data_IF_369399513007
#
_entry.id   IF_369399513007
#
_cell.length_a   1.000
_cell.length_b   1.000
_cell.length_c   1.000
_cell.angle_alpha   90.00
_cell.angle_beta   90.00
_cell.angle_gamma   90.00
#
_symmetry.space_group_name_H-M   'P 1'
#
loop_
_entity.id
_entity.type
_entity.pdbx_description
1 polymer ?
#
# COMPACT_ATOMS: atom_id res chain seq x y z
N UNK A 1 16.97 -17.65 0.10
CA UNK A 1 16.83 -16.50 0.56
C UNK A 1 15.93 -15.97 1.04
N UNK A 2 15.42 -14.79 1.34
CA UNK A 2 14.08 -14.26 2.34
C UNK A 2 12.67 -14.44 1.76
N UNK A 3 12.72 -14.41 0.39
CA UNK A 3 11.57 -15.08 -0.59
C UNK A 3 11.00 -16.00 -0.12
N UNK A 4 12.27 -17.32 -0.07
CA UNK A 4 12.16 -18.98 -0.21
C UNK A 4 11.78 -19.06 1.26
N UNK A 5 12.45 -18.49 2.50
CA UNK A 5 11.52 -18.75 3.40
C UNK A 5 10.44 -18.60 4.09
N UNK A 6 10.26 -17.40 3.47
CA UNK A 6 8.37 -16.69 3.45
C UNK A 6 7.85 -17.68 2.93
N UNK A 7 7.50 -18.93 1.66
CA UNK A 7 7.00 -19.36 1.25
C UNK A 7 6.47 -18.59 0.14
N UNK A 8 7.26 -18.03 -0.60
CA UNK A 8 6.78 -16.92 -1.62
C UNK A 8 6.05 -15.52 -1.31
N UNK A 9 5.86 -15.59 -0.56
CA UNK A 9 4.40 -14.34 0.05
C UNK A 9 5.15 -13.05 0.02
N UNK A 10 6.42 -12.78 -0.29
CA UNK A 10 6.89 -11.20 -0.87
C UNK A 10 6.00 -10.69 -2.01
N UNK A 11 5.49 -9.35 -0.92
CA UNK A 11 4.74 -8.58 -2.33
C UNK A 11 5.05 -7.08 -2.26
N UNK A 12 5.41 -6.83 -3.58
CA UNK A 12 5.59 -5.41 -4.30
C UNK A 12 4.14 -4.84 -4.37
N UNK A 13 3.88 -4.23 -3.81
CA UNK A 13 2.55 -3.55 -4.51
C UNK A 13 3.12 -1.68 -4.39
N UNK A 14 2.01 -0.95 -5.14
CA UNK A 14 2.45 0.31 -5.15
C UNK A 14 1.04 0.74 -4.25
N UNK A 15 1.23 1.99 -3.57
CA UNK A 15 0.35 2.63 -2.50
C UNK A 15 -0.71 2.91 -3.64
N UNK A 16 -2.03 2.95 -2.63
CA UNK A 16 -2.97 2.62 -3.74
C UNK A 16 -3.41 4.03 -4.89
N UNK A 17 -3.33 5.21 -4.27
CA UNK A 17 -3.22 6.67 -5.19
C UNK A 17 -1.84 6.44 -6.00
N UNK A 18 -0.83 5.64 -6.36
CA UNK A 18 -0.20 5.68 -7.11
C UNK A 18 -1.04 5.73 -8.96
N UNK A 19 -2.39 5.14 -8.78
CA UNK A 19 -2.54 4.90 -9.73
C UNK A 19 -3.24 6.12 -10.14
N UNK A 20 -3.40 7.32 -9.25
CA UNK A 20 -4.12 8.65 -9.77
C UNK A 20 -3.12 9.77 -9.94
N UNK A 21 -1.73 9.20 -10.52
CA UNK A 21 -0.72 10.26 -11.09
C UNK A 21 -0.11 9.68 -12.55
N UNK A 22 -0.79 10.65 -13.38
CA UNK A 22 -0.07 10.76 -14.81
C UNK A 22 1.92 9.98 -14.64
N UNK A 23 2.06 9.86 -15.67
CA UNK A 23 3.24 9.38 -16.23
C UNK A 23 3.96 8.30 -15.01
N UNK A 24 3.31 7.74 -13.66
CA UNK A 24 3.50 6.47 -13.10
C UNK A 24 3.79 5.18 -13.94
N UNK A 25 4.45 4.25 -13.27
CA UNK A 25 4.05 2.66 -14.30
C UNK A 25 2.85 2.64 -13.49
N UNK A 26 2.11 2.84 -12.28
CA UNK A 26 1.15 2.39 -11.96
C UNK A 26 -0.33 3.11 -12.05
N UNK A 27 0.32 4.27 -13.28
CA UNK A 27 -1.22 5.31 -13.53
C UNK A 27 -2.39 4.32 -14.38
N UNK A 28 -3.48 4.28 -13.55
CA UNK A 28 -4.74 4.03 -14.24
C UNK A 28 -5.88 4.95 -13.60
N UNK A 29 -6.78 5.34 -14.81
CA UNK A 29 -7.57 6.46 -14.86
C UNK A 29 -9.07 5.37 -14.08
N UNK A 30 -8.95 4.89 -14.57
CA UNK A 30 -10.16 4.02 -13.91
C UNK A 30 -10.10 3.75 -12.68
N UNK A 31 -9.01 2.72 -12.31
CA UNK A 31 -8.90 2.62 -10.70
C UNK A 31 -8.51 4.02 -9.93
N UNK A 32 -7.92 4.71 -10.56
CA UNK A 32 -8.33 6.51 -9.72
C UNK A 32 -9.45 6.53 -9.48
N UNK A 33 -10.45 6.38 -10.53
CA UNK A 33 -11.80 7.08 -9.70
C UNK A 33 -12.41 6.12 -8.87
N UNK A 34 -11.84 4.94 -8.82
CA UNK A 34 -12.38 4.06 -7.79
C UNK A 34 -12.03 4.48 -6.30
N UNK A 35 -10.40 4.33 -6.52
CA UNK A 35 -9.90 4.96 -5.29
C UNK A 35 -10.26 6.26 -4.50
N UNK A 36 -10.34 7.47 -5.20
CA UNK A 36 -10.63 8.51 -5.00
C UNK A 36 -11.63 8.94 -3.91
N UNK A 37 -13.06 8.03 -3.97
CA UNK A 37 -14.20 8.43 -3.12
C UNK A 37 -14.15 7.29 -2.63
N UNK A 38 -13.17 6.34 -1.96
CA UNK A 38 -13.01 5.47 -0.72
C UNK A 38 -11.54 6.01 0.34
N UNK A 39 -11.19 6.66 -0.18
CA UNK A 39 -9.65 7.30 0.32
C UNK A 39 -9.95 7.79 1.73
N UNK A 40 -11.13 8.24 2.06
CA UNK A 40 -11.28 8.85 3.07
C UNK A 40 -11.89 7.53 4.34
N UNK A 41 -12.24 6.34 4.06
CA UNK A 41 -12.29 5.19 4.99
C UNK A 41 -11.54 4.25 5.35
N UNK A 42 -12.17 3.69 6.36
CA UNK A 42 -10.56 3.01 7.15
C UNK A 42 -10.63 1.71 7.14
N UNK A 43 -12.33 1.20 6.21
CA UNK A 43 -11.87 0.02 5.63
C UNK A 43 -11.36 -0.05 4.32
N UNK A 44 -11.31 1.23 3.40
CA UNK A 44 -10.21 0.98 2.44
C UNK A 44 -8.65 1.08 2.93
N UNK A 45 -8.19 1.61 3.49
CA UNK A 45 -6.87 1.77 4.17
C UNK A 45 -6.41 0.27 4.80
N UNK A 46 -7.20 -0.18 5.69
CA UNK A 46 -7.15 -1.35 6.07
C UNK A 46 -7.40 -2.44 5.21
N UNK A 47 -8.21 -2.88 3.43
CA UNK A 47 -7.98 -3.90 2.82
C UNK A 47 -6.85 -3.93 2.07
N UNK A 48 -6.13 -2.59 1.98
CA UNK A 48 -4.47 -2.46 1.17
C UNK A 48 -3.27 -2.47 2.13
N UNK A 49 -2.70 -3.46 1.68
CA UNK A 49 -1.54 -3.99 2.75
C UNK A 49 -0.38 -3.01 2.77
N UNK A 50 -0.42 -1.82 1.65
CA UNK A 50 0.69 -0.77 2.09
C UNK A 50 -0.45 0.60 2.43
N UNK A 51 -1.31 0.45 2.57
CA UNK A 51 -2.63 2.08 2.59
C UNK A 51 -1.92 2.35 3.72
N UNK A 52 -1.69 3.69 4.26
CA UNK A 52 -1.96 4.45 4.97
C UNK A 52 -2.75 5.57 5.11
N UNK A 53 -3.69 5.06 6.52
CA UNK A 53 -4.96 6.30 6.19
C UNK A 53 -4.59 7.58 7.07
N UNK A 54 -3.36 7.72 7.67
CA UNK A 54 -3.22 8.62 8.14
C UNK A 54 -1.71 9.53 7.36
N UNK A 55 -2.68 10.48 6.06
CA UNK A 55 -1.54 10.57 5.51
C UNK A 55 0.00 11.52 5.95
N UNK A 56 -0.22 11.97 6.97
CA UNK A 56 0.83 12.95 8.03
C UNK A 56 2.08 12.27 7.99
N UNK A 57 1.90 10.61 8.00
CA UNK A 57 2.91 9.71 8.60
C UNK A 57 3.40 9.48 6.88
N UNK A 58 2.76 9.56 5.57
CA UNK A 58 3.66 9.30 4.61
C UNK A 58 4.30 10.80 3.81
N UNK A 59 3.98 11.90 4.74
CA UNK A 59 4.62 13.04 4.48
C UNK A 59 3.99 13.59 3.10
N UNK A 60 2.61 13.01 2.82
CA UNK A 60 1.18 13.73 2.15
C UNK A 60 1.63 12.98 0.61
N UNK A 61 2.62 11.89 0.40
CA UNK A 61 2.35 11.53 -1.15
C UNK A 61 1.59 10.09 -1.11
N UNK A 62 2.26 9.88 -2.69
CA UNK A 62 1.13 9.34 -2.85
C UNK A 62 -0.48 9.25 -2.61
N UNK A 63 -1.40 10.28 -2.42
CA UNK A 63 -2.64 10.82 -2.43
C UNK A 63 -3.14 10.64 -3.64
N UNK A 64 -4.38 10.51 -3.74
CA UNK A 64 -4.96 10.18 -5.09
C UNK A 64 -5.86 11.57 -5.51
N UNK A 65 -4.36 12.59 -5.86
CA UNK A 65 -4.69 13.58 -6.67
C UNK A 65 -3.38 13.59 -7.59
N UNK A 66 -3.90 13.77 -8.67
CA UNK A 66 -3.17 13.84 -9.75
C UNK A 66 -1.77 14.85 -9.87
N UNK A 67 -2.04 16.10 -8.81
CA UNK A 67 -1.08 17.13 -9.07
C UNK A 67 -0.46 16.93 -7.20
N UNK A 68 -0.65 16.03 -6.69
CA UNK A 68 0.24 15.83 -5.44
C UNK A 68 1.58 15.12 -5.60
N UNK A 69 2.38 15.06 -4.68
CA UNK A 69 4.10 14.64 -4.89
C UNK A 69 3.58 13.02 -5.05
N UNK A 70 4.38 11.88 -6.08
CA UNK A 70 4.21 10.75 -5.87
C UNK A 70 5.20 10.01 -5.78
N UNK A 71 5.94 10.21 -4.92
CA UNK A 71 7.08 9.90 -4.11
C UNK A 71 7.13 8.51 -3.21
N UNK A 72 7.77 7.56 -3.24
CA UNK A 72 7.27 5.74 -2.50
C UNK A 72 7.95 6.45 -1.40
N UNK A 73 8.58 7.20 -0.70
CA UNK A 73 9.35 7.07 0.46
C UNK A 73 8.98 7.25 1.65
N UNK A 74 7.79 7.69 1.87
CA UNK A 74 6.64 7.13 3.19
C UNK A 74 6.28 5.82 2.80
N UNK A 75 6.20 5.00 1.97
CA UNK A 75 5.67 3.63 2.52
C UNK A 75 6.85 2.20 2.32
N UNK A 76 5.91 1.43 2.87
CA UNK A 76 6.65 -0.09 2.91
C UNK A 76 7.41 -0.28 1.55
N UNK A 77 8.66 -0.31 1.59
CA UNK A 77 9.87 -1.16 0.47
C UNK A 77 8.74 -2.35 -0.45
N UNK A 78 8.62 -3.14 1.18
CA UNK A 78 7.94 -4.59 0.88
C UNK A 78 6.95 -5.04 1.91
N UNK A 79 6.08 -5.76 1.18
CA UNK A 79 5.09 -6.38 2.39
C UNK A 79 5.49 -8.00 2.21
N UNK A 80 5.20 -8.39 3.90
CA UNK A 80 5.26 -10.28 3.72
C UNK A 80 3.49 -10.12 3.90
N UNK A 81 3.30 -10.99 2.53
CA UNK A 81 1.57 -11.24 3.06
C UNK A 81 1.87 -12.78 3.93
N UNK A 82 1.57 -12.01 5.70
CA UNK A 82 1.51 -13.64 7.11
C UNK A 82 0.28 -14.03 6.98
N UNK A 83 0.26 -15.11 6.61
CA UNK A 83 -1.01 -16.23 6.99
C UNK A 83 -0.34 -16.86 8.57
N UNK A 84 -1.22 -17.21 9.21
CA UNK A 84 -0.64 -18.00 10.52
C UNK A 84 0.56 -18.82 10.52
N UNK A 85 0.73 -18.81 11.35
CA UNK A 85 2.00 -19.75 12.43
C UNK A 85 3.33 -20.67 11.13
N UNK A 86 3.72 -19.99 10.12
CA UNK A 86 5.14 -20.09 9.68
C UNK A 86 5.39 -18.85 9.78
N UNK A 87 5.08 -17.54 9.93
CA UNK A 87 5.47 -15.78 9.82
C UNK A 87 6.22 -15.72 11.02
N UNK A 88 4.84 -15.84 12.01
CA UNK A 88 4.98 -14.84 13.72
C UNK A 88 4.16 -16.15 14.56
N UNK A 89 5.12 -16.09 15.68
CA UNK A 89 4.10 -16.80 16.73
C UNK A 89 4.04 -15.38 17.44
N UNK A 90 2.64 -15.35 18.11
CA UNK A 90 1.70 -14.55 18.58
C UNK A 90 1.50 -15.59 20.16
N UNK A 91 2.43 -15.18 20.81
CA UNK A 91 2.06 -15.44 22.47
C UNK A 91 0.68 -14.82 23.41
N UNK A 92 -0.39 -15.84 23.54
CA UNK A 92 -1.22 -15.79 24.09
C UNK A 92 -1.30 -14.73 25.24
N UNK A 93 -1.81 -13.94 25.23
CA UNK A 93 -2.21 -12.99 26.72
C UNK A 93 -2.70 -13.61 27.96
#
# INVERSE_FOLDING_TARGET
SFNQSIGGKFLRAAAPGAVCHPGQPAYNAEQCAIVTPRWSTDDFHRDYPVSIMWQQFNNDTRLPDPDAPCSPDGYPAYVVNATIKLALDFGEL
#
